data_IF_317261559746
#
_entry.id   IF_317261559746
#
_cell.length_a   1.000
_cell.length_b   1.000
_cell.length_c   1.000
_cell.angle_alpha   90.00
_cell.angle_beta   90.00
_cell.angle_gamma   90.00
#
_symmetry.space_group_name_H-M   'P 1'
#
loop_
_entity.id
_entity.type
_entity.pdbx_description
1 polymer ?
#
# COMPACT_ATOMS: atom_id res chain seq x y z
N UNK A 1 2.05 29.22 -4.96
CA UNK A 1 0.47 29.60 -5.54
C UNK A 1 -0.51 30.34 -4.44
N UNK A 2 -0.71 30.96 -5.13
CA UNK A 2 -1.41 32.49 -4.73
C UNK A 2 -2.40 32.07 -3.52
N UNK A 3 -2.66 32.81 -2.59
CA UNK A 3 -3.34 32.88 -1.24
C UNK A 3 -5.57 32.63 -2.00
N UNK A 4 -5.37 33.44 -2.38
CA UNK A 4 -7.03 33.77 -2.83
C UNK A 4 -7.87 32.66 -3.81
N UNK A 5 -7.41 32.29 -4.74
CA UNK A 5 -7.61 31.19 -5.75
C UNK A 5 -7.67 30.08 -4.64
N UNK A 6 -6.84 29.66 -4.18
CA UNK A 6 -6.70 28.41 -3.60
C UNK A 6 -7.68 27.93 -2.55
N UNK A 7 -7.58 29.02 -1.64
CA UNK A 7 -8.65 29.71 -0.26
C UNK A 7 -9.94 29.35 -1.05
N UNK A 8 -10.94 30.19 -2.25
CA UNK A 8 -11.66 30.37 -2.65
C UNK A 8 -12.45 28.68 -3.45
N UNK A 9 -11.45 27.95 -3.82
CA UNK A 9 -11.48 26.93 -4.30
C UNK A 9 -11.92 25.75 -3.29
N UNK A 10 -10.79 25.68 -2.20
CA UNK A 10 -11.12 24.79 -0.76
C UNK A 10 -12.41 25.57 -0.52
N UNK A 11 -12.71 26.83 0.13
CA UNK A 11 -13.97 26.80 0.34
C UNK A 11 -15.46 26.39 -0.63
N UNK A 12 -15.14 26.50 -1.64
CA UNK A 12 -16.32 25.65 -2.68
C UNK A 12 -16.34 24.22 -2.80
N UNK A 13 -14.73 23.27 -2.38
CA UNK A 13 -14.98 21.92 -2.09
C UNK A 13 -15.67 21.55 -1.03
N UNK A 14 -15.54 22.63 0.16
CA UNK A 14 -15.73 22.13 1.30
C UNK A 14 -17.37 22.69 1.16
N UNK A 15 -18.32 23.36 0.50
CA UNK A 15 -19.28 23.72 0.67
C UNK A 15 -20.14 22.76 0.07
N UNK A 16 -19.36 22.29 -1.20
CA UNK A 16 -20.04 21.02 -1.88
C UNK A 16 -20.20 19.84 -1.33
N UNK A 17 -18.92 19.65 -0.46
CA UNK A 17 -19.08 18.23 0.13
C UNK A 17 -19.81 18.15 1.47
N UNK A 18 -19.97 19.67 2.42
CA UNK A 18 -20.82 19.52 3.30
C UNK A 18 -20.01 19.60 4.76
N UNK A 19 -20.11 19.08 5.72
CA UNK A 19 -19.63 18.52 6.79
C UNK A 19 -18.84 17.49 6.49
N UNK A 20 -17.75 17.41 7.47
CA UNK A 20 -16.97 16.53 7.67
C UNK A 20 -15.57 16.14 6.82
N UNK A 21 -15.53 16.66 5.27
CA UNK A 21 -14.66 16.21 4.78
C UNK A 21 -13.06 17.12 5.26
N UNK A 22 -12.39 15.86 5.16
CA UNK A 22 -11.02 16.29 5.55
C UNK A 22 -10.16 17.19 4.62
N UNK A 23 -9.66 18.32 4.53
CA UNK A 23 -8.58 18.60 3.64
C UNK A 23 -7.34 18.07 3.77
N UNK A 24 -6.77 17.45 2.78
CA UNK A 24 -5.33 17.39 2.42
C UNK A 24 -4.31 17.56 1.96
N UNK A 25 -3.25 18.12 2.14
CA UNK A 25 -2.01 19.01 1.69
C UNK A 25 -1.64 17.80 0.81
N UNK A 26 -1.20 17.75 -0.25
CA UNK A 26 -0.10 16.42 -1.22
C UNK A 26 1.39 17.01 -1.21
N UNK A 27 2.29 16.79 -0.06
CA UNK A 27 3.51 17.26 0.00
C UNK A 27 4.42 16.29 0.42
N UNK A 28 5.80 16.89 -0.20
CA UNK A 28 6.61 15.79 0.31
C UNK A 28 7.28 15.87 1.93
N UNK A 29 7.06 16.60 2.58
CA UNK A 29 7.11 17.25 4.24
C UNK A 29 6.32 16.52 4.74
N UNK A 30 4.78 16.19 4.15
CA UNK A 30 3.81 15.34 5.10
C UNK A 30 4.38 13.99 5.52
N UNK A 31 2.89 13.39 6.38
CA UNK A 31 3.35 12.10 6.94
C UNK A 31 3.68 10.82 5.32
N UNK A 32 4.18 9.91 5.39
CA UNK A 32 4.47 8.99 4.69
C UNK A 32 3.26 8.10 4.54
N UNK A 33 2.57 7.98 2.91
CA UNK A 33 1.92 7.25 3.06
C UNK A 33 2.29 5.51 3.11
N UNK A 34 1.60 5.26 4.29
CA UNK A 34 1.74 3.60 4.24
C UNK A 34 0.48 2.81 4.28
N UNK A 35 0.62 1.74 4.21
CA UNK A 35 -0.59 0.73 4.01
C UNK A 35 -1.68 0.95 5.46
N UNK A 36 -1.03 1.55 6.79
CA UNK A 36 -2.04 1.58 7.87
C UNK A 36 -2.91 3.16 7.30
N UNK A 37 -1.56 4.05 6.70
CA UNK A 37 -2.34 5.54 6.41
C UNK A 37 -3.97 5.55 5.87
N UNK A 38 -3.24 4.44 4.36
CA UNK A 38 -4.35 4.62 3.59
C UNK A 38 -5.65 3.55 4.62
N UNK A 39 -5.60 2.62 5.62
CA UNK A 39 -6.87 2.18 5.96
C UNK A 39 -7.49 3.37 6.55
N UNK A 40 -6.38 3.90 7.74
CA UNK A 40 -7.00 5.34 8.23
C UNK A 40 -7.78 6.34 7.33
N UNK A 41 -7.24 6.62 6.53
CA UNK A 41 -7.98 7.19 5.40
C UNK A 41 -9.31 6.73 4.60
N UNK A 42 -8.88 5.31 4.57
CA UNK A 42 -10.07 5.23 4.19
C UNK A 42 -11.27 4.73 5.14
N UNK A 43 -11.53 5.41 6.17
CA UNK A 43 -12.46 5.30 7.13
C UNK A 43 -13.29 6.76 7.48
N UNK A 44 -12.61 7.66 6.07
CA UNK A 44 -13.44 8.86 6.29
C UNK A 44 -13.80 8.94 5.28
N UNK A 45 -15.42 9.56 5.27
CA UNK A 45 -16.43 9.65 4.34
C UNK A 45 -16.21 10.71 2.81
N UNK A 46 -15.49 11.16 3.71
CA UNK A 46 -14.68 12.29 2.54
C UNK A 46 -13.59 13.22 2.51
N UNK A 47 -13.07 13.48 1.63
CA UNK A 47 -11.25 13.90 1.42
C UNK A 47 -12.00 14.93 0.60
N UNK A 48 -10.90 15.71 0.57
CA UNK A 48 -10.85 16.67 -0.16
C UNK A 48 -8.91 16.94 -0.30
N UNK A 49 -8.41 16.97 -1.74
CA UNK A 49 -7.41 16.86 -1.76
C UNK A 49 -6.43 18.04 -2.66
N UNK A 50 -5.42 18.63 -2.32
CA UNK A 50 -5.21 20.14 -2.21
C UNK A 50 -3.44 19.55 -3.39
N UNK A 51 -3.67 19.89 -4.14
CA UNK A 51 -2.37 19.67 -5.50
C UNK A 51 -1.79 20.85 -5.19
N UNK A 52 -0.56 20.79 -5.07
CA UNK A 52 0.68 22.28 -4.87
C UNK A 52 1.30 22.16 -6.38
N UNK A 53 1.51 22.94 -6.74
CA UNK A 53 2.38 23.33 -8.43
C UNK A 53 3.61 24.46 -7.63
N UNK A 54 4.50 24.35 -8.52
CA UNK A 54 5.43 25.25 -8.78
C UNK A 54 6.33 24.43 -7.34
N UNK A 55 6.84 25.67 -6.38
CA UNK A 55 7.86 25.57 -5.04
C UNK A 55 6.39 25.05 -4.34
N UNK A 56 5.55 25.23 -4.49
CA UNK A 56 4.90 25.04 -3.16
C UNK A 56 3.38 26.13 -3.25
N UNK A 57 2.48 25.83 -2.02
CA UNK A 57 1.34 26.82 -1.46
C UNK A 57 2.11 27.31 -0.54
N UNK A 58 1.16 28.75 -0.23
CA UNK A 58 1.47 29.67 0.56
C UNK A 58 1.38 29.23 2.13
N UNK A 59 2.41 29.27 2.75
CA UNK A 59 2.33 28.93 4.58
C UNK A 59 1.09 29.16 5.27
N UNK A 60 0.68 30.08 5.34
CA UNK A 60 -0.71 30.48 5.51
C UNK A 60 -1.89 29.82 5.13
N UNK A 61 -2.12 29.41 3.90
CA UNK A 61 -2.99 27.67 3.70
C UNK A 61 -3.25 26.89 4.02
N UNK A 62 -1.59 26.44 4.38
CA UNK A 62 -1.34 25.22 4.78
C UNK A 62 -2.08 25.38 6.77
N UNK A 63 -1.25 26.45 7.62
CA UNK A 63 -1.73 26.75 8.88
C UNK A 63 -3.86 26.71 8.86
N UNK A 64 -3.93 27.40 7.77
CA UNK A 64 -5.57 27.96 8.31
C UNK A 64 -6.61 27.19 7.62
N UNK A 65 -6.29 26.31 6.44
CA UNK A 65 -6.52 25.20 5.61
C UNK A 65 -7.15 24.05 5.10
N UNK A 66 -5.85 23.70 5.38
CA UNK A 66 -4.89 22.55 5.47
C UNK A 66 -5.20 21.24 7.26
N UNK A 67 -6.11 20.19 7.43
CA UNK A 67 -5.88 19.59 8.48
C UNK A 67 -4.71 18.18 8.08
N UNK A 68 -4.04 18.14 7.41
CA UNK A 68 -3.04 17.50 7.57
C UNK A 68 -2.41 17.08 6.13
N UNK A 69 -0.88 16.49 5.90
CA UNK A 69 -0.03 17.03 4.82
C UNK A 69 0.24 15.31 4.39
N UNK A 70 0.48 15.02 3.53
CA UNK A 70 0.85 13.42 3.41
C UNK A 70 2.11 13.65 2.06
N UNK A 71 2.58 12.84 1.97
CA UNK A 71 3.42 12.54 0.86
C UNK A 71 3.70 11.06 0.69
N UNK A 72 3.84 10.74 -0.24
CA UNK A 72 4.02 9.12 -1.47
C UNK A 72 4.86 8.99 -1.52
N UNK A 73 6.33 9.58 -0.71
CA UNK A 73 7.74 8.91 -0.58
C UNK A 73 8.72 9.91 -0.64
N UNK A 74 10.19 9.61 -0.51
CA UNK A 74 10.94 10.68 -0.14
C UNK A 74 11.67 10.97 -1.31
N UNK A 75 11.05 11.48 -2.41
CA UNK A 75 11.60 11.98 -4.02
C UNK A 75 10.33 13.59 -4.09
N UNK A 76 10.89 13.90 -4.83
CA UNK A 76 10.14 15.24 -5.48
C UNK A 76 9.57 14.93 -6.83
N UNK A 77 8.34 15.26 -6.80
CA UNK A 77 7.75 15.73 -8.28
C UNK A 77 7.14 17.26 -8.60
N UNK A 78 6.69 17.35 -9.94
CA UNK A 78 6.58 18.61 -10.13
C UNK A 78 5.01 19.40 -9.70
N UNK A 79 4.16 18.59 -9.55
CA UNK A 79 2.61 18.71 -8.45
C UNK A 79 2.40 17.28 -7.92
N UNK A 80 1.46 18.03 -7.08
CA UNK A 80 0.71 16.91 -6.72
C UNK A 80 -0.35 16.30 -6.90
N UNK A 81 -0.76 16.07 -8.22
CA UNK A 81 -1.47 15.61 -8.73
C UNK A 81 -1.63 13.97 -9.10
N UNK A 82 0.14 13.21 -9.41
CA UNK A 82 -0.09 12.05 -9.12
C UNK A 82 -0.08 11.76 -7.93
N UNK A 83 0.43 12.23 -6.96
CA UNK A 83 0.27 12.01 -5.51
C UNK A 83 -1.22 11.69 -5.09
N UNK A 84 -2.40 12.34 -5.88
CA UNK A 84 -3.86 12.97 -4.71
C UNK A 84 -4.31 11.39 -5.84
N UNK A 85 -3.98 11.34 -6.80
CA UNK A 85 -4.22 9.94 -7.60
C UNK A 85 -4.19 8.55 -7.37
N UNK A 86 -2.42 8.93 -6.16
CA UNK A 86 -2.03 7.55 -5.76
C UNK A 86 -3.11 7.11 -4.43
N UNK A 87 -2.89 8.30 -4.08
CA UNK A 87 -4.01 8.09 -3.14
C UNK A 87 -5.45 7.82 -2.59
N UNK A 88 -5.98 8.49 -4.10
CA UNK A 88 -7.79 8.31 -4.49
C UNK A 88 -7.51 6.49 -4.94
N UNK A 89 -6.23 5.87 -5.33
CA UNK A 89 -6.68 4.71 -6.17
C UNK A 89 -6.26 3.48 -4.58
N UNK A 90 -5.12 3.87 -3.99
CA UNK A 90 -5.15 3.39 -2.78
C UNK A 90 -6.32 3.04 -1.79
N UNK A 91 -6.65 4.26 -1.47
CA UNK A 91 -7.77 4.25 -0.39
C UNK A 91 -9.52 3.58 -0.86
N UNK A 92 -9.44 3.95 -2.48
CA UNK A 92 -11.07 3.22 -3.23
C UNK A 92 -10.79 1.93 -3.32
N UNK A 93 -9.58 1.44 -2.97
CA UNK A 93 -9.96 -0.06 -2.39
C UNK A 93 -10.63 -0.57 -1.66
N UNK A 94 -10.74 0.25 -0.47
CA UNK A 94 -11.27 0.01 0.80
C UNK A 94 -12.94 0.55 0.66
N UNK A 95 -13.01 0.78 -0.01
CA UNK A 95 -14.23 1.36 -0.58
C UNK A 95 -15.91 -0.07 -0.88
N UNK A 96 -16.88 -0.28 0.39
CA UNK A 96 -17.54 -1.72 -0.41
C UNK A 96 -17.90 -1.82 -1.79
N UNK A 97 -17.58 -2.95 -2.77
CA UNK A 97 -18.10 -2.93 -3.73
C UNK A 97 -17.08 -2.56 -5.10
N UNK A 98 -15.58 -2.09 -4.90
CA UNK A 98 -14.76 -1.57 -5.75
C UNK A 98 -13.89 -2.65 -5.74
N UNK A 99 -13.69 -3.78 -4.74
CA UNK A 99 -12.87 -5.02 -5.16
C UNK A 99 -14.18 -5.73 -5.51
N UNK A 100 -13.77 -7.04 -6.06
CA UNK A 100 -15.05 -8.15 -6.60
C UNK A 100 -14.76 -8.72 -5.40
N UNK A 101 -13.78 -9.38 -4.15
CA UNK A 101 -14.00 -10.08 -3.62
C UNK A 101 -12.84 -9.29 -2.50
N UNK A 102 -14.01 -9.15 -1.02
CA UNK A 102 -13.69 -8.44 -0.06
C UNK A 102 -12.56 -8.83 0.63
N UNK A 103 -11.51 -10.13 0.62
CA UNK A 103 -10.55 -10.66 0.85
C UNK A 103 -9.46 -10.12 -0.02
N UNK A 104 -9.43 -9.53 -1.31
CA UNK A 104 -8.25 -9.62 -1.95
C UNK A 104 -7.49 -8.15 -1.18
N UNK A 105 -8.29 -7.49 -0.72
CA UNK A 105 -7.56 -6.32 0.26
C UNK A 105 -6.54 -6.60 1.54
N UNK A 106 -6.66 -7.94 1.92
CA UNK A 106 -6.34 -8.40 3.05
C UNK A 106 -5.43 -9.48 2.76
N UNK A 107 -5.27 -10.64 1.42
CA UNK A 107 -4.07 -10.76 1.43
C UNK A 107 -2.68 -9.91 0.66
N UNK A 108 -2.97 -8.67 0.76
CA UNK A 108 -2.06 -7.93 -0.65
C UNK A 108 -1.06 -7.86 0.38
N UNK A 109 0.07 -7.68 -0.16
CA UNK A 109 1.58 -6.83 0.54
C UNK A 109 0.96 -5.97 1.12
N UNK A 110 1.96 -5.65 2.61
CA UNK A 110 1.88 -4.98 3.42
C UNK A 110 0.18 -5.15 4.88
N UNK A 111 -0.57 -5.77 3.57
CA UNK A 111 -1.85 -5.58 4.91
C UNK A 111 -1.83 -6.20 6.37
N UNK A 112 -1.05 -7.46 6.62
CA UNK A 112 -0.18 -8.39 7.42
C UNK A 112 1.04 -7.93 7.87
N UNK A 113 1.85 -6.95 7.27
CA UNK A 113 3.27 -6.32 7.37
C UNK A 113 4.12 -7.04 6.60
N UNK A 114 3.35 -8.20 5.70
CA UNK A 114 4.56 -9.15 4.34
C UNK A 114 4.48 -8.95 3.18
N UNK A 115 5.14 -8.80 2.62
CA UNK A 115 5.48 -9.29 1.12
C UNK A 115 4.23 -10.48 0.76
N UNK A 116 3.25 -10.03 -0.47
CA UNK A 116 2.76 -11.25 -1.32
C UNK A 116 3.74 -12.01 -1.82
N UNK A 117 2.99 -13.71 -1.97
CA UNK A 117 3.60 -14.79 -2.38
C UNK A 117 3.89 -14.42 -3.78
N UNK A 118 4.62 -15.69 -4.35
CA UNK A 118 4.79 -15.60 -6.34
C UNK A 118 3.24 -16.21 -6.36
N UNK A 119 2.48 -15.55 -7.65
CA UNK A 119 1.43 -16.24 -8.45
C UNK A 119 1.73 -16.45 -9.69
N UNK A 120 1.03 -17.76 -10.01
CA UNK A 120 1.23 -18.22 -11.02
C UNK A 120 -0.17 -18.87 -12.29
N UNK A 121 -0.23 -18.92 -13.14
CA UNK A 121 -1.24 -18.56 -13.89
C UNK A 121 -0.96 -19.69 -15.24
N UNK A 122 -2.02 -20.47 -16.36
CA UNK A 122 -2.08 -20.98 -17.61
C UNK A 122 -0.81 -20.17 -17.99
N UNK A 123 0.20 -21.16 -18.57
CA UNK A 123 0.03 -22.67 -18.77
C UNK A 123 0.97 -23.18 -17.90
N UNK A 124 0.76 -24.22 -17.51
CA UNK A 124 1.89 -24.90 -16.19
C UNK A 124 2.93 -25.06 -16.78
N UNK A 125 3.80 -25.27 -17.30
CA UNK A 125 5.05 -24.91 -18.38
C UNK A 125 5.02 -23.49 -19.03
N UNK A 126 6.24 -22.78 -18.56
CA UNK A 126 6.53 -21.88 -19.74
C UNK A 126 8.03 -21.71 -19.77
N UNK A 127 8.32 -21.85 -20.97
CA UNK A 127 10.22 -22.07 -21.30
C UNK A 127 10.53 -22.75 -21.04
N UNK A 128 9.80 -24.21 -20.09
CA UNK A 128 11.12 -25.20 -19.08
C UNK A 128 10.25 -24.72 -17.45
N UNK A 129 10.56 -23.54 -17.38
CA UNK A 129 9.94 -23.16 -15.60
C UNK A 129 8.14 -23.63 -15.73
N UNK A 130 8.23 -24.65 -14.87
CA UNK A 130 7.56 -25.55 -14.21
C UNK A 130 6.59 -24.37 -12.76
N UNK A 131 4.96 -24.58 -13.50
CA UNK A 131 4.22 -24.40 -11.78
C UNK A 131 4.41 -25.26 -11.00
N UNK A 132 4.73 -24.35 -9.43
CA UNK A 132 4.91 -25.42 -8.13
C UNK A 132 4.22 -26.56 -8.18
N UNK A 133 4.26 -27.97 -7.76
CA UNK A 133 3.55 -28.83 -8.26
C UNK A 133 2.58 -29.02 -6.75
N UNK A 134 2.76 -28.04 -5.80
CA UNK A 134 2.14 -27.97 -4.75
C UNK A 134 0.51 -27.30 -5.17
N UNK A 135 0.59 -26.35 -6.09
CA UNK A 135 -0.37 -25.18 -6.49
C UNK A 135 -1.15 -26.20 -7.52
N UNK A 136 -0.93 -27.53 -7.79
CA UNK A 136 -1.37 -27.98 -8.73
C UNK A 136 -1.85 -29.10 -7.86
N UNK A 137 -1.96 -29.42 -7.01
CA UNK A 137 -2.17 -30.41 -6.01
C UNK A 137 -4.11 -30.73 -5.66
N UNK A 138 -4.55 -29.27 -5.41
CA UNK A 138 -5.84 -29.05 -5.14
C UNK A 138 -5.97 -29.38 -3.35
N UNK A 139 -5.10 -29.29 -2.65
CA UNK A 139 -4.54 -29.55 -1.49
C UNK A 139 -4.99 -28.08 -0.71
N UNK A 140 -5.53 -27.46 -0.49
CA UNK A 140 -5.68 -26.08 -0.04
C UNK A 140 -4.94 -25.85 1.20
N UNK A 141 -4.57 -26.76 2.13
CA UNK A 141 -4.07 -26.00 3.37
C UNK A 141 -2.47 -26.65 2.84
N UNK A 142 -2.00 -27.47 2.39
CA UNK A 142 -0.52 -27.14 1.40
C UNK A 142 -0.33 -25.87 0.67
N UNK A 143 -1.24 -25.78 -0.07
CA UNK A 143 -1.45 -24.52 -0.63
C UNK A 143 -1.04 -23.04 0.01
N UNK A 144 -2.07 -23.42 1.38
CA UNK A 144 -2.04 -22.12 2.29
C UNK A 144 -0.84 -21.95 2.72
N UNK A 145 -0.04 -22.69 3.17
CA UNK A 145 1.21 -22.95 4.33
C UNK A 145 2.25 -22.76 3.36
N UNK A 146 2.50 -23.35 1.67
CA UNK A 146 3.29 -22.61 0.98
C UNK A 146 3.75 -21.44 0.47
N UNK A 147 2.14 -20.84 0.11
CA UNK A 147 1.93 -19.44 -0.27
C UNK A 147 2.57 -18.45 1.73
N UNK A 148 2.29 -18.76 2.41
CA UNK A 148 2.37 -17.76 3.57
C UNK A 148 4.40 -18.39 3.72
N UNK A 149 4.96 -19.22 3.34
CA UNK A 149 6.30 -19.73 3.27
C UNK A 149 6.90 -18.41 2.34
N UNK A 150 6.22 -18.61 1.05
CA UNK A 150 7.04 -17.85 -0.07
C UNK A 150 6.55 -16.44 0.44
N UNK A 151 5.51 -15.78 0.92
CA UNK A 151 5.64 -14.60 1.34
C UNK A 151 6.73 -14.34 2.74
N UNK A 152 6.52 -15.18 3.80
CA UNK A 152 7.93 -14.69 4.40
C UNK A 152 9.38 -14.79 3.65
N UNK A 153 9.42 -15.78 2.77
CA UNK A 153 10.86 -15.71 2.40
C UNK A 153 11.01 -14.69 1.40
N UNK A 154 9.86 -14.29 0.61
CA UNK A 154 10.44 -12.55 -0.50
C UNK A 154 10.13 -11.48 0.39
N UNK A 155 9.83 -11.47 1.54
CA UNK A 155 9.47 -10.66 2.77
C UNK A 155 11.22 -10.33 3.17
N UNK A 156 11.57 -11.47 3.85
CA UNK A 156 13.67 -11.39 4.20
C UNK A 156 14.23 -11.11 3.22
N UNK A 157 13.85 -11.70 1.88
CA UNK A 157 14.96 -11.13 0.75
C UNK A 157 15.09 -10.12 0.19
N UNK A 158 13.74 -9.43 0.10
CA UNK A 158 13.33 -7.92 -0.29
C UNK A 158 13.44 -7.05 0.79
N UNK A 159 12.88 -6.98 1.65
CA UNK A 159 12.06 -5.82 2.65
C UNK A 159 12.55 -6.56 3.77
N UNK A 160 13.98 -7.29 4.52
CA UNK A 160 13.87 -7.86 5.21
C UNK A 160 13.66 -7.38 6.77
N UNK A 161 13.38 -5.79 6.85
CA UNK A 161 12.75 -4.62 8.10
C UNK A 161 11.79 -4.54 8.30
N UNK A 162 10.99 -4.98 7.64
CA UNK A 162 9.38 -5.46 7.95
C UNK A 162 9.43 -6.88 8.97
N UNK A 163 10.09 -8.01 8.84
CA UNK A 163 10.03 -9.05 9.50
C UNK A 163 10.44 -8.62 11.33
N UNK A 164 11.22 -7.07 11.27
CA UNK A 164 12.06 -6.81 12.60
C UNK A 164 10.95 -5.95 13.42
N UNK A 165 9.50 -5.53 12.50
CA UNK A 165 8.55 -4.66 12.96
C UNK A 165 7.35 -5.85 13.22
N UNK A 166 7.61 -7.39 13.21
CA UNK A 166 6.53 -8.04 12.85
C UNK A 166 7.10 -9.35 14.41
N UNK A 167 5.96 -9.41 15.51
CA UNK A 167 5.86 -10.14 16.04
C UNK A 167 5.85 -11.83 15.53
N UNK A 168 6.56 -12.22 14.66
CA UNK A 168 5.96 -13.68 14.04
C UNK A 168 5.78 -14.75 15.11
N UNK A 169 4.70 -15.37 14.34
CA UNK A 169 3.73 -16.48 15.01
C UNK A 169 4.98 -18.11 14.62
N UNK A 170 4.84 -18.71 15.84
CA UNK A 170 5.49 -20.10 16.01
C UNK A 170 5.97 -20.87 14.75
N UNK A 171 4.73 -20.99 14.10
CA UNK A 171 4.32 -21.57 12.24
C UNK A 171 5.01 -20.72 11.66
N UNK A 172 5.06 -19.55 11.87
CA UNK A 172 5.72 -18.48 10.77
C UNK A 172 6.99 -18.08 10.89
N UNK A 173 7.67 -18.60 12.54
CA UNK A 173 9.14 -18.49 12.17
C UNK A 173 9.72 -20.28 11.57
N UNK A 174 9.01 -20.84 11.70
CA UNK A 174 9.02 -22.58 11.53
C UNK A 174 9.13 -22.50 10.09
N UNK A 175 8.22 -22.01 9.18
CA UNK A 175 8.25 -21.21 7.88
C UNK A 175 9.36 -20.77 7.19
N UNK A 176 9.47 -19.79 8.09
CA UNK A 176 11.10 -18.82 7.31
C UNK A 176 12.36 -19.77 7.48
N UNK A 177 12.42 -20.45 8.82
CA UNK A 177 13.88 -21.18 8.62
C UNK A 177 13.71 -22.41 7.62
N UNK A 178 12.96 -22.85 7.22
CA UNK A 178 12.44 -23.76 6.08
C UNK A 178 12.58 -23.11 4.95
N UNK A 179 12.16 -22.12 4.58
CA UNK A 179 12.41 -21.44 3.45
C UNK A 179 13.99 -21.10 3.45
N UNK A 180 14.72 -20.33 4.81
CA UNK A 180 16.59 -19.90 4.85
C UNK A 180 16.91 -21.30 4.20
N UNK A 181 16.54 -22.39 4.69
CA UNK A 181 17.40 -23.58 4.48
C UNK A 181 17.36 -24.03 3.33
N UNK A 182 16.25 -24.50 2.45
CA UNK A 182 16.00 -24.41 0.93
C UNK A 182 16.75 -23.43 0.32
N UNK A 183 16.57 -22.22 0.28
CA UNK A 183 17.23 -21.11 -0.28
C UNK A 183 18.80 -21.28 -0.30
N UNK A 184 19.36 -21.55 0.57
CA UNK A 184 21.04 -21.73 0.91
C UNK A 184 21.38 -22.52 0.25
N UNK A 185 20.82 -23.74 -0.03
CA UNK A 185 20.90 -25.59 -0.51
C UNK A 185 21.15 -24.81 -1.97
N UNK A 186 20.29 -23.82 -2.74
CA UNK A 186 20.37 -23.56 -4.10
C UNK A 186 21.01 -22.85 -4.51
N UNK A 187 21.47 -21.91 -3.86
CA UNK A 187 22.34 -21.16 -4.10
C UNK A 187 23.95 -21.62 -3.84
N UNK A 188 24.19 -22.61 -3.42
CA UNK A 188 25.28 -23.51 -3.45
C UNK A 188 25.35 -24.35 -4.23
N UNK A 189 24.65 -24.92 -5.12
CA UNK A 189 24.61 -25.59 -5.86
C UNK A 189 24.82 -24.57 -7.34
#
# INVERSE_FOLDING_TARGET
MMVQPLREAIHQAKAAAGDGAKVIYLSPQGRKLDQQGVCELATNEKLILVCGRYEGIDERVIQTEIDEEWSVGDYVLSGGELPAMIMIDAVARFVPGVLGHADSAQEDSFAQGLLDHPHYTRPEVLDGMEVPAVLLSGNHAHINRWRLKQSLGRTWLRRPELLESLALTDEQRVLLAEFKNEHQQRTAE
#
